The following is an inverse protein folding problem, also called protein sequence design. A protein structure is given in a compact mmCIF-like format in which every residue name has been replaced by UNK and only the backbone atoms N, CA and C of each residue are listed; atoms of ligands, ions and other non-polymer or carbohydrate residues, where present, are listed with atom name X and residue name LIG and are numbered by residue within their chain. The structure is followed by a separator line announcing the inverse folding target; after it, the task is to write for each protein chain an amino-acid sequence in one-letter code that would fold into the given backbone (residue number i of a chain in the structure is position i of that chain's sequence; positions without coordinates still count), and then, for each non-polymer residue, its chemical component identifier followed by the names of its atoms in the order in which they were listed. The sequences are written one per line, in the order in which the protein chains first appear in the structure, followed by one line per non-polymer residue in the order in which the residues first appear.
data_IF_876474529009
#
_entry.id   IF_876474529009
#
_cell.length_a   1.000
_cell.length_b   1.000
_cell.length_c   1.000
_cell.angle_alpha   90.00
_cell.angle_beta   90.00
_cell.angle_gamma   90.00
#
_symmetry.space_group_name_H-M   'P 1'
#
loop_
_entity.id
_entity.type
_entity.pdbx_description
1 polymer ?
#
# COMPACT_ATOMS: atom_id res chain seq x y z
N UNK A 1 32.75 -25.75 47.57
CA UNK A 1 31.87 -25.54 48.00
C UNK A 1 31.03 -25.31 46.44
N UNK A 2 30.24 -25.43 45.56
CA UNK A 2 29.58 -25.32 44.74
C UNK A 2 28.65 -24.11 45.04
N UNK A 3 29.25 -22.94 44.04
CA UNK A 3 27.97 -21.48 43.64
C UNK A 3 26.97 -22.09 43.05
N UNK A 4 25.62 -21.30 44.01
CA UNK A 4 24.43 -21.30 43.37
C UNK A 4 24.45 -21.05 42.05
N UNK A 5 25.05 -20.40 41.28
CA UNK A 5 25.24 -19.95 40.29
C UNK A 5 25.95 -21.10 38.99
N UNK A 6 27.21 -21.86 39.79
CA UNK A 6 27.58 -23.48 39.07
C UNK A 6 26.36 -24.22 39.40
N UNK A 7 25.71 -24.44 39.89
CA UNK A 7 24.82 -25.20 40.31
C UNK A 7 23.54 -25.06 39.68
N UNK A 8 22.84 -24.32 39.35
CA UNK A 8 22.07 -23.57 37.94
C UNK A 8 22.75 -23.64 36.41
N UNK A 9 24.47 -23.74 36.46
CA UNK A 9 24.74 -24.04 35.21
C UNK A 9 24.33 -25.74 35.17
N UNK A 10 25.14 -26.24 36.05
CA UNK A 10 24.75 -27.85 36.10
C UNK A 10 23.83 -28.49 36.38
N UNK A 11 22.41 -27.90 36.93
CA UNK A 11 21.10 -28.52 36.74
C UNK A 11 20.86 -27.41 35.23
N UNK A 12 21.00 -27.19 34.44
CA UNK A 12 21.14 -27.06 33.14
C UNK A 12 21.66 -27.69 32.13
N UNK A 13 22.81 -28.53 32.83
CA UNK A 13 23.26 -29.73 32.03
C UNK A 13 21.91 -30.79 31.98
N UNK A 14 21.32 -30.88 32.99
CA UNK A 14 19.75 -31.70 32.99
C UNK A 14 18.66 -31.34 32.50
N UNK A 15 18.90 -29.82 31.12
CA UNK A 15 18.00 -29.10 30.55
C UNK A 15 18.27 -29.23 29.26
N UNK A 16 19.19 -29.94 29.06
CA UNK A 16 19.55 -30.76 27.75
C UNK A 16 18.65 -31.63 27.52
N UNK A 17 17.91 -32.29 28.69
CA UNK A 17 16.87 -33.54 28.41
C UNK A 17 15.60 -32.87 28.08
N UNK A 18 15.37 -31.63 28.42
CA UNK A 18 13.86 -30.93 28.36
C UNK A 18 13.43 -30.23 26.41
N UNK A 19 14.72 -29.50 26.02
CA UNK A 19 15.19 -29.06 25.03
C UNK A 19 15.02 -30.06 23.24
N UNK A 20 15.11 -31.31 24.04
CA UNK A 20 14.96 -32.54 23.10
C UNK A 20 14.40 -33.79 23.87
N UNK A 21 13.41 -33.87 23.58
CA UNK A 21 13.12 -34.97 24.59
C UNK A 21 13.66 -36.27 24.11
N UNK A 22 14.01 -37.20 25.14
CA UNK A 22 14.56 -38.74 24.65
C UNK A 22 13.17 -39.30 24.31
N UNK A 23 13.15 -39.20 22.77
CA UNK A 23 12.26 -40.11 21.75
C UNK A 23 13.90 -41.16 21.63
N UNK A 24 14.27 -41.90 22.61
CA UNK A 24 15.03 -43.25 22.37
C UNK A 24 14.32 -44.25 23.84
N UNK A 25 13.59 -44.57 23.56
CA UNK A 25 13.04 -46.20 22.62
C UNK A 25 11.93 -45.99 22.05
N UNK A 26 11.57 -45.92 21.13
CA UNK A 26 10.53 -47.17 20.13
C UNK A 26 11.18 -47.53 18.89
N UNK A 27 11.85 -48.69 18.64
CA UNK A 27 12.21 -48.97 17.13
C UNK A 27 12.62 -47.78 16.51
N UNK A 28 13.33 -47.41 15.93
CA UNK A 28 13.56 -46.72 14.67
C UNK A 28 14.75 -47.62 13.69
N UNK A 29 14.19 -48.31 12.99
CA UNK A 29 15.16 -48.80 12.00
C UNK A 29 16.14 -48.16 11.63
N UNK A 30 17.07 -48.90 11.57
CA UNK A 30 18.57 -47.73 11.01
C UNK A 30 18.05 -47.88 9.42
N UNK A 31 17.92 -46.72 8.83
CA UNK A 31 17.80 -46.38 7.55
C UNK A 31 18.70 -45.76 7.09
N UNK A 32 20.14 -46.14 6.92
CA UNK A 32 21.50 -45.86 6.83
C UNK A 32 21.49 -45.66 5.22
N UNK A 33 20.51 -44.42 4.88
CA UNK A 33 20.54 -43.75 3.34
C UNK A 33 20.79 -42.37 3.28
N UNK A 34 21.46 -41.70 3.11
CA UNK A 34 22.17 -40.32 2.77
C UNK A 34 20.56 -39.63 2.58
N UNK A 35 20.34 -39.05 3.02
CA UNK A 35 19.11 -38.18 3.27
C UNK A 35 19.34 -36.77 2.77
N UNK A 36 18.40 -36.55 1.72
CA UNK A 36 18.29 -35.58 0.75
C UNK A 36 18.08 -34.63 1.62
N UNK A 37 19.05 -33.38 2.21
CA UNK A 37 18.68 -32.70 3.34
C UNK A 37 18.25 -31.33 2.38
N UNK A 38 18.37 -30.98 1.12
CA UNK A 38 17.78 -30.43 0.38
C UNK A 38 16.17 -30.57 0.12
N UNK A 39 15.49 -31.58 -0.17
CA UNK A 39 14.75 -32.33 -0.23
C UNK A 39 13.69 -31.88 1.04
N UNK A 40 14.58 -32.43 2.20
CA UNK A 40 13.90 -32.38 3.46
C UNK A 40 13.50 -30.72 4.03
N UNK A 41 14.54 -30.12 3.70
CA UNK A 41 14.52 -28.53 3.91
C UNK A 41 13.28 -27.65 3.02
N UNK A 42 13.07 -28.00 1.63
CA UNK A 42 12.35 -27.85 0.83
C UNK A 42 10.71 -27.88 1.36
N UNK A 43 10.50 -29.64 1.86
CA UNK A 43 8.92 -29.93 2.34
C UNK A 43 8.98 -29.07 3.66
N UNK A 44 9.83 -28.80 5.00
CA UNK A 44 9.85 -28.00 5.72
C UNK A 44 9.12 -26.83 5.42
N UNK A 45 10.09 -26.33 4.64
CA UNK A 45 9.87 -24.65 4.12
C UNK A 45 7.85 -24.77 3.65
N UNK A 46 7.68 -25.64 2.98
CA UNK A 46 6.37 -26.01 1.97
C UNK A 46 5.82 -25.61 3.24
N UNK A 47 5.71 -27.34 4.10
CA UNK A 47 5.08 -27.17 5.61
C UNK A 47 4.61 -25.88 5.78
N UNK A 48 5.44 -25.39 6.77
CA UNK A 48 6.15 -23.94 7.01
C UNK A 48 4.38 -22.92 6.65
N UNK A 49 4.67 -22.79 5.78
CA UNK A 49 4.00 -21.75 4.36
C UNK A 49 2.45 -22.46 4.27
N UNK A 50 2.34 -23.54 4.65
CA UNK A 50 0.94 -24.19 4.57
C UNK A 50 0.36 -23.93 6.30
N UNK A 51 0.77 -23.26 7.15
CA UNK A 51 0.78 -23.07 8.29
C UNK A 51 0.38 -24.84 9.05
N UNK A 52 1.31 -25.63 8.88
CA UNK A 52 1.48 -27.16 9.14
C UNK A 52 3.19 -26.63 10.26
N UNK A 53 2.92 -26.28 10.58
CA UNK A 53 4.24 -25.42 12.16
C UNK A 53 4.53 -26.43 13.22
N UNK A 54 4.11 -27.78 13.06
CA UNK A 54 4.31 -28.70 13.73
C UNK A 54 4.75 -29.42 13.12
N UNK A 55 4.56 -30.21 12.12
CA UNK A 55 5.08 -31.14 11.11
C UNK A 55 6.62 -30.21 10.79
N UNK A 56 6.38 -29.07 10.11
CA UNK A 56 7.99 -28.35 9.82
C UNK A 56 8.39 -28.06 10.88
N UNK A 57 8.54 -27.98 12.58
CA UNK A 57 9.07 -28.34 13.59
C UNK A 57 10.00 -29.61 12.98
N UNK A 58 9.26 -30.51 13.67
CA UNK A 58 10.00 -32.19 13.56
C UNK A 58 10.88 -31.80 12.89
N UNK A 59 10.47 -31.93 11.38
CA UNK A 59 11.66 -32.02 9.95
C UNK A 59 12.49 -31.18 10.18
N UNK A 60 12.36 -29.92 10.98
CA UNK A 60 13.84 -28.93 11.06
C UNK A 60 14.60 -29.40 12.39
N UNK A 61 14.36 -30.01 13.19
CA UNK A 61 14.61 -30.92 14.70
C UNK A 61 15.47 -32.26 13.73
N UNK A 62 14.91 -32.79 12.86
CA UNK A 62 14.91 -33.61 12.45
C UNK A 62 16.69 -33.50 11.56
N UNK A 63 16.27 -32.54 10.99
CA UNK A 63 18.02 -32.32 10.15
C UNK A 63 18.72 -31.61 11.58
N UNK A 64 18.56 -30.78 12.25
CA UNK A 64 19.67 -30.27 13.56
C UNK A 64 20.55 -31.75 14.21
N UNK A 65 19.28 -32.77 13.87
CA UNK A 65 19.94 -33.93 15.08
C UNK A 65 20.94 -34.61 14.21
N UNK A 66 20.93 -34.65 12.68
CA UNK A 66 21.64 -35.80 12.02
C UNK A 66 22.66 -34.29 11.19
N UNK A 67 22.32 -33.18 11.08
CA UNK A 67 23.42 -32.09 10.39
C UNK A 67 23.36 -31.11 11.76
N UNK A 68 23.95 -31.09 12.23
CA UNK A 68 24.37 -30.13 13.32
C UNK A 68 24.58 -28.65 13.16
N UNK A 69 25.83 -28.57 11.61
CA UNK A 69 26.03 -27.29 10.98
C UNK A 69 25.07 -27.07 9.97
N UNK A 70 23.85 -27.43 9.68
CA UNK A 70 22.99 -27.02 8.58
C UNK A 70 22.51 -25.26 9.52
N UNK A 71 22.87 -24.33 9.25
CA UNK A 71 22.14 -23.37 9.43
C UNK A 71 20.35 -23.19 9.23
N UNK A 72 20.32 -23.89 7.62
CA UNK A 72 19.40 -23.42 7.25
C UNK A 72 17.70 -24.14 7.81
N UNK A 73 18.44 -25.21 8.73
CA UNK A 73 17.48 -26.27 9.68
C UNK A 73 17.18 -25.22 10.71
N UNK A 74 18.27 -24.63 11.40
CA UNK A 74 18.00 -23.56 12.58
C UNK A 74 16.75 -22.00 11.77
N UNK A 75 17.39 -21.95 10.72
CA UNK A 75 16.48 -20.55 9.91
C UNK A 75 15.26 -20.96 10.01
N UNK A 76 15.06 -22.16 9.60
CA UNK A 76 13.73 -22.85 9.51
C UNK A 76 12.93 -22.55 10.53
N UNK A 77 13.76 -23.63 11.76
CA UNK A 77 12.85 -23.46 13.32
C UNK A 77 12.65 -22.68 13.71
N UNK A 78 13.80 -21.75 13.63
CA UNK A 78 13.43 -20.08 14.25
C UNK A 78 12.51 -19.48 13.96
N UNK A 79 11.69 -19.29 12.65
CA UNK A 79 11.01 -18.83 12.00
C UNK A 79 9.76 -19.51 12.05
N UNK A 80 9.77 -20.75 12.56
CA UNK A 80 8.67 -21.71 12.71
C UNK A 80 8.28 -21.53 14.76
N UNK A 81 9.22 -20.95 15.49
CA UNK A 81 9.15 -20.34 16.49
C UNK A 81 8.60 -19.30 16.81
N UNK A 82 9.21 -18.20 15.91
CA UNK A 82 9.05 -16.74 16.13
C UNK A 82 7.41 -16.30 15.25
N UNK A 83 6.64 -17.44 14.76
CA UNK A 83 5.30 -17.55 14.23
C UNK A 83 4.52 -17.60 15.70
N UNK A 84 4.98 -18.86 16.81
CA UNK A 84 4.16 -18.50 18.07
C UNK A 84 4.76 -17.38 19.08
N UNK A 85 3.29 -17.02 19.83
CA UNK A 85 3.97 -16.24 20.58
C UNK A 85 5.01 -16.31 21.56
N UNK A 86 5.70 -15.34 22.18
CA UNK A 86 6.52 -15.37 23.16
C UNK A 86 7.95 -16.17 22.82
N UNK A 87 8.24 -16.80 22.15
CA UNK A 87 8.81 -17.94 22.21
C UNK A 87 10.60 -17.50 21.19
N UNK A 88 10.78 -16.48 21.77
CA UNK A 88 11.88 -15.36 21.78
C UNK A 88 13.32 -16.34 22.27
N UNK A 89 12.55 -15.94 23.38
CA UNK A 89 13.78 -16.96 24.41
C UNK A 89 14.29 -18.60 23.85
N UNK A 90 13.23 -19.53 23.85
CA UNK A 90 13.61 -20.79 23.01
C UNK A 90 14.19 -20.63 21.77
N UNK A 91 14.20 -19.28 20.84
CA UNK A 91 15.33 -19.21 19.54
C UNK A 91 16.58 -18.79 20.40
N UNK A 92 16.73 -18.14 21.31
CA UNK A 92 18.50 -17.78 21.83
C UNK A 92 19.06 -19.06 22.36
N UNK A 93 17.95 -19.87 23.45
CA UNK A 93 18.60 -21.58 23.82
C UNK A 93 18.42 -22.14 22.60
N UNK A 94 18.34 -22.37 21.71
CA UNK A 94 18.42 -22.99 20.50
C UNK A 94 20.24 -22.77 19.96
N UNK A 95 20.18 -21.57 19.58
CA UNK A 95 21.53 -21.05 19.07
C UNK A 95 22.42 -21.46 20.53
N UNK A 96 22.23 -20.95 21.67
CA UNK A 96 23.39 -20.97 22.65
C UNK A 96 23.65 -23.01 22.49
N UNK A 97 22.60 -23.94 22.59
CA UNK A 97 23.04 -25.30 22.87
C UNK A 97 23.49 -25.65 21.33
N UNK A 98 23.29 -24.88 19.95
CA UNK A 98 23.80 -25.33 18.81
C UNK A 98 25.74 -24.70 19.00
N UNK A 99 25.91 -23.95 19.50
CA UNK A 99 27.29 -23.21 19.88
C UNK A 99 28.13 -23.94 20.96
N UNK A 100 27.36 -25.24 21.56
CA UNK A 100 27.86 -25.66 22.75
C UNK A 100 28.58 -27.07 22.05
N UNK A 101 27.51 -27.30 20.73
CA UNK A 101 28.15 -28.50 20.17
C UNK A 101 29.17 -28.21 19.13
N UNK A 102 29.47 -27.03 18.74
CA UNK A 102 30.07 -26.23 17.21
C UNK A 102 30.37 -25.26 18.09
N UNK A 103 31.20 -25.47 18.67
CA UNK A 103 31.39 -23.06 19.23
C UNK A 103 32.23 -22.46 18.24
N UNK A 104 32.98 -22.73 17.05
CA UNK A 104 33.23 -22.16 16.29
C UNK A 104 32.86 -21.87 14.62
N UNK A 105 31.62 -22.23 15.40
CA UNK A 105 30.83 -21.96 13.73
C UNK A 105 30.22 -21.00 13.73
N UNK A 106 30.77 -19.89 12.60
CA UNK A 106 30.09 -18.54 12.34
C UNK A 106 28.98 -18.25 12.41
N UNK A 107 28.56 -18.95 11.57
CA UNK A 107 26.76 -18.39 11.25
C UNK A 107 25.75 -18.76 12.17
N UNK A 108 26.38 -19.92 13.07
CA UNK A 108 25.42 -19.91 14.24
C UNK A 108 25.80 -18.63 15.27
N UNK A 109 27.13 -18.45 14.88
CA UNK A 109 27.31 -17.04 15.99
C UNK A 109 26.62 -15.78 15.91
N UNK A 110 26.61 -15.93 14.04
CA UNK A 110 26.17 -14.45 13.45
C UNK A 110 24.61 -14.65 14.22
N UNK A 111 23.64 -15.67 13.99
CA UNK A 111 22.13 -15.90 13.98
C UNK A 111 21.73 -15.43 16.22
N UNK A 112 22.70 -16.06 16.54
CA UNK A 112 22.87 -15.87 17.89
C UNK A 112 23.01 -14.03 17.96
N UNK A 113 24.00 -13.65 18.23
CA UNK A 113 24.31 -12.37 18.34
C UNK A 113 23.10 -11.03 17.41
N UNK A 114 22.74 -12.24 16.50
CA UNK A 114 21.82 -11.20 15.73
C UNK A 114 20.34 -11.08 16.72
N UNK A 115 19.85 -12.59 17.14
CA UNK A 115 18.88 -12.54 18.49
C UNK A 115 19.38 -11.66 19.83
N UNK A 116 20.12 -11.78 20.42
CA UNK A 116 20.73 -10.76 21.22
C UNK A 116 20.14 -9.39 20.61
N UNK A 117 21.01 -8.77 19.68
CA UNK A 117 20.82 -7.51 19.02
C UNK A 117 19.06 -7.06 18.90
N UNK A 118 18.28 -8.00 18.43
CA UNK A 118 16.73 -7.94 18.77
C UNK A 118 16.48 -7.65 20.15
N UNK A 119 16.77 -8.27 20.89
CA UNK A 119 16.48 -8.48 22.65
C UNK A 119 17.02 -6.93 23.01
N UNK A 120 17.90 -6.29 22.89
CA UNK A 120 18.88 -5.24 23.22
C UNK A 120 17.85 -3.80 22.81
N UNK A 121 17.13 -3.94 21.50
CA UNK A 121 16.39 -2.94 21.27
C UNK A 121 15.28 -3.20 21.01
N UNK A 122 14.56 -4.24 21.13
CA UNK A 122 12.98 -4.67 21.75
C UNK A 122 12.53 -4.88 22.99
N UNK A 123 12.63 -6.53 22.93
CA UNK A 123 11.83 -7.02 24.23
C UNK A 123 12.49 -6.92 25.35
N UNK A 124 12.48 -6.18 26.45
CA UNK A 124 12.69 -5.94 27.83
C UNK A 124 12.72 -7.21 28.27
N UNK A 125 11.92 -8.31 28.23
CA UNK A 125 11.55 -9.31 29.30
C UNK A 125 13.05 -10.54 28.82
N UNK A 126 13.32 -11.20 27.68
CA UNK A 126 13.84 -11.08 26.44
C UNK A 126 15.38 -10.89 27.22
N UNK A 127 15.88 -9.09 27.02
CA UNK A 127 17.17 -8.56 27.18
C UNK A 127 17.41 -8.63 29.17
N UNK A 128 16.23 -9.38 29.60
CA UNK A 128 16.48 -9.44 31.54
C UNK A 128 16.96 -10.87 31.26
N UNK A 129 16.40 -11.68 30.40
CA UNK A 129 16.48 -13.02 30.34
C UNK A 129 17.90 -13.80 30.35
N UNK A 130 18.55 -12.36 29.72
CA UNK A 130 19.55 -12.79 28.80
C UNK A 130 20.69 -12.33 30.15
N UNK A 131 20.63 -11.86 30.90
CA UNK A 131 21.29 -11.49 32.24
C UNK A 131 22.41 -11.03 31.93
N UNK A 132 23.00 -10.32 31.06
CA UNK A 132 24.28 -9.95 30.61
C UNK A 132 24.42 -8.45 31.62
N UNK A 133 25.61 -8.54 32.40
CA UNK A 133 26.26 -7.50 32.97
C UNK A 133 26.61 -6.63 31.92
N UNK A 134 26.23 -4.73 32.18
CA UNK A 134 26.63 -3.72 31.33
C UNK A 134 25.56 -3.93 30.11
N UNK A 135 26.22 -2.80 28.72
CA UNK A 135 25.48 -2.70 27.86
C UNK A 135 25.56 -3.72 26.88
N UNK A 136 24.49 -4.83 26.85
CA UNK A 136 24.57 -5.64 25.84
C UNK A 136 24.39 -5.18 24.41
N UNK A 137 23.99 -3.87 23.89
CA UNK A 137 24.52 -3.87 22.79
C UNK A 137 26.20 -3.69 22.20
N UNK A 138 26.40 -2.55 23.23
CA UNK A 138 28.03 -2.71 22.94
C UNK A 138 28.96 -3.95 22.95
N UNK A 139 28.43 -4.97 23.19
CA UNK A 139 29.11 -5.99 23.55
C UNK A 139 28.68 -7.05 21.82
N UNK A 140 27.61 -6.97 21.41
CA UNK A 140 27.17 -7.39 20.31
C UNK A 140 28.08 -6.58 18.68
N UNK A 141 28.52 -5.02 19.34
CA UNK A 141 29.07 -4.11 18.66
C UNK A 141 30.29 -5.12 18.46
N UNK A 142 31.27 -5.14 19.34
CA UNK A 142 32.40 -5.81 19.45
C UNK A 142 32.60 -7.37 18.84
N UNK A 143 31.47 -8.24 19.05
CA UNK A 143 31.35 -9.34 18.35
C UNK A 143 31.15 -8.91 16.66
N UNK A 144 30.46 -8.05 16.60
CA UNK A 144 30.63 -8.08 14.91
C UNK A 144 31.86 -7.24 14.31
N UNK A 145 32.39 -6.71 15.22
CA UNK A 145 33.83 -5.57 14.81
C UNK A 145 35.07 -6.96 14.14
N UNK A 146 34.67 -8.01 15.55
CA UNK A 146 35.96 -8.90 15.45
C UNK A 146 35.13 -10.30 14.29
N UNK A 147 33.88 -10.07 13.75
CA UNK A 147 33.44 -10.66 12.70
C UNK A 147 33.61 -9.85 11.34
N UNK A 148 33.64 -8.61 11.37
CA UNK A 148 34.30 -7.56 9.76
C UNK A 148 35.93 -7.83 9.66
N UNK A 149 36.76 -7.73 10.88
CA UNK A 149 38.16 -7.84 10.83
C UNK A 149 38.41 -9.42 10.01
N UNK A 150 38.03 -10.16 10.92
CA UNK A 150 38.25 -11.67 9.98
C UNK A 150 37.49 -12.37 8.91
N UNK A 151 36.83 -11.37 8.65
CA UNK A 151 35.91 -11.42 7.06
C UNK A 151 35.34 -9.77 6.76
N UNK A 152 36.53 -9.49 5.95
CA UNK A 152 36.79 -8.21 5.48
C UNK A 152 35.70 -7.69 3.94
N UNK A 153 36.15 -9.24 3.21
CA UNK A 153 35.09 -9.10 2.33
C UNK A 153 33.42 -9.04 2.27
N UNK A 154 32.82 -9.57 3.47
CA UNK A 154 31.50 -10.21 3.61
C UNK A 154 30.75 -8.92 3.74
N UNK A 155 30.10 -8.36 2.46
CA UNK A 155 29.40 -7.10 2.57
C UNK A 155 28.02 -7.04 3.83
N UNK A 156 27.51 -8.19 3.85
CA UNK A 156 26.39 -8.53 5.00
C UNK A 156 27.05 -8.02 6.25
N UNK A 157 27.98 -8.59 6.60
CA UNK A 157 28.36 -8.32 7.90
C UNK A 157 28.89 -6.66 8.28
N UNK A 158 29.42 -6.39 7.23
CA UNK A 158 29.88 -5.11 6.89
C UNK A 158 28.80 -3.96 7.49
N UNK A 159 27.45 -4.06 6.62
CA UNK A 159 26.14 -3.73 6.81
C UNK A 159 25.91 -3.45 7.91
N UNK A 160 25.65 -4.96 8.47
CA UNK A 160 25.01 -5.17 9.96
C UNK A 160 25.72 -4.79 11.00
N UNK A 161 27.05 -4.42 11.26
CA UNK A 161 28.07 -3.78 12.09
C UNK A 161 27.51 -2.33 11.33
N UNK A 162 27.91 -1.49 10.52
CA UNK A 162 27.73 -0.05 10.85
C UNK A 162 26.03 0.03 11.10
N UNK A 163 25.05 -0.90 11.10
CA UNK A 163 23.57 -0.68 11.19
C UNK A 163 23.72 -0.49 13.08
N UNK A 164 24.36 -1.35 13.79
CA UNK A 164 25.00 -1.82 15.07
C UNK A 164 25.19 -0.39 15.58
N UNK A 165 26.76 -0.17 15.00
CA UNK A 165 27.06 1.18 15.55
C UNK A 165 26.74 2.69 15.05
N UNK A 166 25.44 2.48 14.67
CA UNK A 166 24.61 3.76 14.34
C UNK A 166 23.59 3.77 15.42
N UNK A 167 22.78 2.62 15.32
CA UNK A 167 21.91 2.59 16.84
C UNK A 167 22.08 2.07 17.93
N UNK A 168 23.71 2.25 18.24
CA UNK A 168 24.48 2.51 19.67
C UNK A 168 24.73 3.74 19.56
N UNK A 169 25.47 4.42 18.88
CA UNK A 169 26.00 6.46 18.89
C UNK A 169 24.15 6.84 19.39
N UNK A 170 23.33 6.39 18.18
CA UNK A 170 21.74 6.91 18.74
C UNK A 170 21.53 6.44 20.08
N UNK A 171 22.06 5.85 21.00
CA UNK A 171 21.41 5.45 22.05
C UNK A 171 19.75 4.64 22.09
N UNK A 172 20.14 3.79 20.96
CA UNK A 172 18.70 3.01 20.72
C UNK A 172 17.62 2.13 21.94
N UNK A 173 19.20 1.74 22.27
CA UNK A 173 18.64 0.12 23.28
C UNK A 173 18.65 0.13 24.55
N UNK A 174 18.77 1.90 25.37
CA UNK A 174 18.54 2.71 26.41
C UNK A 174 17.96 3.77 26.49
N UNK A 175 17.50 4.72 25.61
CA UNK A 175 16.70 6.35 25.91
C UNK A 175 15.29 5.25 25.16
N UNK A 176 14.21 6.32 25.65
CA UNK A 176 12.94 5.66 24.99
C UNK A 176 12.75 6.41 23.63
N UNK A 177 12.07 5.82 22.56
CA UNK A 177 12.33 6.34 21.38
C UNK A 177 11.82 7.18 20.95
N UNK A 178 10.34 7.50 22.10
CA UNK A 178 9.89 8.83 21.82
C UNK A 178 10.42 10.18 22.18
N UNK A 179 11.17 10.53 23.02
CA UNK A 179 12.15 10.84 23.54
C UNK A 179 13.42 11.14 22.90
N UNK A 180 13.79 10.42 22.32
CA UNK A 180 15.45 9.89 21.78
C UNK A 180 15.37 10.85 20.71
N UNK A 181 15.71 12.29 20.61
CA UNK A 181 15.84 13.01 19.49
C UNK A 181 17.15 12.43 18.42
N UNK A 182 18.37 11.75 18.64
CA UNK A 182 19.26 11.05 17.45
C UNK A 182 18.62 10.43 17.19
N UNK A 183 17.70 9.44 17.74
CA UNK A 183 17.22 8.45 17.09
C UNK A 183 16.23 8.64 15.83
N UNK A 184 15.53 9.74 16.01
CA UNK A 184 14.37 10.41 15.31
C UNK A 184 14.92 11.08 14.10
N UNK A 185 15.99 11.89 14.39
CA UNK A 185 16.77 12.52 13.13
C UNK A 185 17.39 11.22 11.98
N UNK A 186 18.35 10.47 12.64
CA UNK A 186 18.70 9.33 11.94
C UNK A 186 17.40 8.46 11.43
N UNK A 187 16.01 8.05 12.11
CA UNK A 187 15.21 7.36 11.34
C UNK A 187 14.73 8.49 10.22
N UNK A 188 14.51 9.70 10.20
CA UNK A 188 14.19 11.10 9.14
C UNK A 188 15.06 10.79 8.26
N UNK A 189 16.47 11.02 8.39
CA UNK A 189 17.53 10.76 7.33
C UNK A 189 17.58 9.69 6.58
N UNK A 190 17.34 8.73 7.06
CA UNK A 190 17.40 7.10 6.51
C UNK A 190 16.00 6.91 5.55
N UNK A 191 14.69 7.55 6.30
CA UNK A 191 13.40 7.93 5.12
C UNK A 191 13.41 8.96 3.96
N UNK A 192 14.46 10.03 3.93
CA UNK A 192 14.96 11.14 3.14
C UNK A 192 15.73 10.56 2.49
N UNK A 193 17.04 9.29 2.75
CA UNK A 193 17.57 8.82 1.68
C UNK A 193 16.94 7.91 0.67
N UNK A 194 15.99 7.12 1.13
CA UNK A 194 15.26 5.61 0.81
C UNK A 194 14.25 6.91 -0.40
N UNK A 195 13.70 7.79 -0.03
CA UNK A 195 13.51 8.60 -1.08
C UNK A 195 13.95 8.76 -2.25
N UNK A 196 15.27 9.58 -1.61
CA UNK A 196 15.96 10.16 -3.12
C UNK A 196 16.96 9.24 -3.59
N UNK A 197 16.59 7.91 -3.43
CA UNK A 197 17.38 6.52 -3.84
C UNK A 197 17.70 6.07 -5.11
N UNK A 198 16.92 7.34 -5.72
CA UNK A 198 16.65 6.77 -7.57
C UNK A 198 16.40 8.66 -7.84
N UNK A 199 17.07 9.22 -7.26
CA UNK A 199 17.08 10.72 -7.86
C UNK A 199 18.25 11.11 -8.82
N UNK A 200 19.27 10.51 -8.97
CA UNK A 200 20.31 10.51 -9.62
C UNK A 200 20.19 9.66 -11.09
N UNK A 201 19.37 8.08 -10.72
CA UNK A 201 19.41 7.26 -11.58
C UNK A 201 18.59 7.94 -13.28
N UNK A 202 19.24 7.28 -14.25
CA UNK A 202 18.64 8.02 -15.70
C UNK A 202 17.04 7.01 -15.74
N UNK A 203 16.40 7.56 -16.58
CA UNK A 203 14.95 6.63 -16.90
C UNK A 203 15.48 5.19 -17.51
N UNK A 204 16.53 4.82 -18.53
CA UNK A 204 17.38 4.47 -18.56
C UNK A 204 17.70 3.09 -18.05
N UNK A 205 17.97 3.43 -16.55
CA UNK A 205 18.86 3.04 -15.90
C UNK A 205 17.15 2.20 -14.81
N UNK A 206 16.58 3.25 -14.77
CA UNK A 206 15.47 2.50 -13.63
C UNK A 206 14.52 1.42 -14.73
N UNK A 207 14.36 1.33 -15.96
CA UNK A 207 14.13 0.64 -16.71
C UNK A 207 14.64 -1.29 -17.01
N UNK A 208 16.16 -0.99 -17.15
CA UNK A 208 17.00 -1.82 -16.78
C UNK A 208 16.66 -2.77 -15.66
N UNK A 209 16.89 -1.84 -14.17
CA UNK A 209 16.43 -2.13 -12.99
C UNK A 209 15.22 -3.03 -12.74
N UNK A 210 14.49 -2.89 -13.42
CA UNK A 210 13.28 -3.27 -13.82
C UNK A 210 12.72 -4.35 -14.73
N UNK A 211 13.36 -4.29 -15.59
CA UNK A 211 13.64 -6.04 -16.71
C UNK A 211 14.55 -6.73 -16.10
N UNK A 212 15.65 -6.68 -14.88
CA UNK A 212 16.34 -7.30 -14.14
C UNK A 212 15.57 -7.60 -13.09
N UNK A 213 14.16 -7.30 -12.45
CA UNK A 213 13.04 -7.37 -11.89
C UNK A 213 12.21 -8.24 -12.20
N UNK A 214 12.02 -8.22 -12.92
CA UNK A 214 10.70 -9.22 -14.32
C UNK A 214 11.42 -10.39 -14.45
N UNK A 215 12.75 -10.69 -15.40
CA UNK A 215 13.48 -11.55 -15.73
C UNK A 215 13.75 -12.87 -14.71
N UNK A 216 12.90 -12.12 -13.20
CA UNK A 216 13.33 -13.26 -11.88
C UNK A 216 11.91 -13.81 -11.58
N UNK A 217 11.85 -15.17 -11.42
CA UNK A 217 10.57 -15.98 -11.16
C UNK A 217 9.26 -15.02 -10.69
N UNK A 218 8.28 -15.51 -10.57
CA UNK A 218 7.10 -14.63 -9.66
C UNK A 218 7.02 -14.43 -8.46
N UNK A 219 7.34 -13.22 -7.62
CA UNK A 219 7.69 -13.38 -5.79
C UNK A 219 6.37 -12.03 -5.34
N UNK A 220 5.66 -12.50 -4.71
CA UNK A 220 5.14 -11.36 -3.92
C UNK A 220 5.95 -10.35 -3.30
N UNK A 221 7.22 -10.30 -2.70
CA UNK A 221 7.65 -9.74 -2.10
C UNK A 221 8.32 -8.87 -3.17
N UNK A 222 8.62 -9.61 -4.43
CA UNK A 222 9.05 -8.49 -5.37
C UNK A 222 7.59 -7.60 -5.68
N UNK A 223 6.92 -7.68 -6.48
CA UNK A 223 5.37 -7.19 -6.46
C UNK A 223 5.54 -5.97 -6.14
N UNK A 224 5.81 -5.25 -4.83
CA UNK A 224 5.51 -4.04 -4.88
C UNK A 224 6.60 -3.13 -5.41
N UNK A 225 8.33 -3.90 -5.40
CA UNK A 225 9.39 -3.39 -5.97
C UNK A 225 8.96 -3.06 -7.44
N UNK A 226 8.57 -3.76 -8.30
CA UNK A 226 8.18 -3.62 -9.41
C UNK A 226 7.30 -2.51 -9.50
N UNK A 227 5.96 -2.36 -8.79
CA UNK A 227 5.02 -1.64 -8.86
C UNK A 227 5.77 -0.24 -8.79
N UNK A 228 6.31 -0.23 -7.97
CA UNK A 228 7.44 1.12 -7.17
C UNK A 228 7.88 1.96 -8.65
N UNK A 229 8.80 1.23 -9.25
CA UNK A 229 9.67 1.19 -10.47
C UNK A 229 9.02 1.88 -11.44
N UNK A 230 7.42 1.04 -11.92
CA UNK A 230 6.92 1.69 -13.10
C UNK A 230 6.17 2.59 -12.46
N UNK A 231 5.70 2.95 -11.09
CA UNK A 231 5.16 4.55 -10.94
C UNK A 231 6.25 5.69 -10.96
N UNK A 232 7.47 5.03 -10.55
CA UNK A 232 8.51 6.32 -10.46
C UNK A 232 8.91 6.72 -12.12
N UNK A 233 9.07 5.43 -12.87
CA UNK A 233 8.79 6.17 -14.50
C UNK A 233 8.23 6.73 -15.03
N UNK A 234 6.64 6.30 -14.40
CA UNK A 234 5.05 7.43 -15.07
C UNK A 234 5.40 8.61 -14.63
N UNK A 235 5.55 8.54 -13.35
CA UNK A 235 5.91 10.09 -12.55
C UNK A 235 6.76 10.92 -13.44
N UNK A 236 8.17 10.15 -13.62
CA UNK A 236 9.35 11.35 -14.34
C UNK A 236 9.00 11.45 -15.89
N UNK A 237 8.59 10.84 -16.64
CA UNK A 237 8.02 10.35 -17.83
C UNK A 237 6.94 12.40 -17.90
N UNK A 238 5.85 12.04 -16.72
CA UNK A 238 5.37 13.67 -16.47
C UNK A 238 5.87 14.61 -16.11
N UNK A 239 6.91 14.57 -15.27
CA UNK A 239 7.43 15.41 -15.19
C UNK A 239 8.30 15.96 -16.31
N UNK A 240 8.74 15.49 -17.35
CA UNK A 240 9.67 15.23 -18.51
C UNK A 240 8.78 16.41 -19.56
N UNK A 241 7.52 15.86 -19.52
CA UNK A 241 6.28 16.98 -20.26
C UNK A 241 5.68 15.64 -20.84
N UNK A 242 6.56 14.40 -21.47
CA UNK A 242 6.14 13.55 -22.35
C UNK A 242 5.02 12.62 -21.85
N UNK A 243 3.91 13.31 -21.84
CA UNK A 243 2.78 12.70 -21.45
C UNK A 243 2.45 11.22 -22.17
N UNK A 244 2.90 10.84 -23.17
CA UNK A 244 2.44 10.16 -24.08
C UNK A 244 3.68 8.63 -23.57
N UNK A 245 4.76 8.93 -23.33
CA UNK A 245 5.38 7.89 -23.07
C UNK A 245 4.67 7.82 -21.70
N UNK A 246 4.44 8.42 -20.61
CA UNK A 246 4.18 7.88 -19.07
C UNK A 246 2.61 7.41 -19.82
N UNK A 247 1.74 7.43 -20.33
CA UNK A 247 0.43 6.82 -20.86
C UNK A 247 1.02 5.13 -21.30
N UNK A 248 1.72 5.26 -22.26
CA UNK A 248 1.95 3.72 -22.54
C UNK A 248 2.59 3.10 -21.10
N UNK A 249 3.55 3.38 -20.47
CA UNK A 249 4.31 2.87 -19.70
C UNK A 249 2.78 2.57 -18.54
N UNK A 250 2.32 3.10 -18.24
CA UNK A 250 1.01 3.00 -17.13
C UNK A 250 -0.18 1.70 -17.52
N UNK A 251 -0.16 1.77 -19.12
CA UNK A 251 -1.17 0.71 -19.91
C UNK A 251 -0.55 -0.22 -19.76
N UNK A 252 0.86 -0.55 -20.01
CA UNK A 252 1.95 -1.75 -20.16
C UNK A 252 2.20 -2.11 -18.64
N UNK A 253 2.02 -1.18 -17.69
CA UNK A 253 1.46 -1.88 -16.10
C UNK A 253 0.59 -2.72 -15.83
N UNK A 254 -0.70 -1.83 -16.23
CA UNK A 254 -1.92 -1.96 -16.37
C UNK A 254 -2.41 -3.50 -17.09
N UNK A 255 -2.03 -4.17 -17.97
CA UNK A 255 -1.95 -5.00 -19.17
C UNK A 255 -1.33 -6.18 -18.50
N UNK A 256 -0.35 -5.68 -17.96
CA UNK A 256 0.92 -7.06 -17.79
C UNK A 256 1.03 -7.00 -16.18
N UNK A 257 1.12 -6.67 -15.34
CA UNK A 257 1.09 -6.92 -14.34
C UNK A 257 -0.39 -6.71 -13.21
N UNK A 258 -0.92 -5.79 -13.05
CA UNK A 258 -2.31 -5.76 -12.74
C UNK A 258 -2.93 -4.85 -12.75
N UNK A 259 -3.96 -5.41 -13.53
CA UNK A 259 -5.23 -4.67 -13.92
C UNK A 259 -6.13 -4.73 -13.01
N UNK A 260 -5.96 -4.44 -11.49
CA UNK A 260 -6.82 -3.70 -10.16
C UNK A 260 -6.21 -2.76 -9.66
N UNK A 261 -4.98 -2.71 -10.01
CA UNK A 261 -3.79 -1.11 -9.32
C UNK A 261 -4.95 -0.18 -9.42
N UNK A 262 -5.42 0.46 -8.18
CA UNK A 262 -6.04 1.95 -8.21
C UNK A 262 -5.31 3.04 -8.52
N UNK A 263 -3.67 2.88 -8.19
CA UNK A 263 -3.16 4.03 -9.06
C UNK A 263 -2.79 4.30 -10.34
N UNK A 264 -2.54 3.06 -11.22
CA UNK A 264 -2.33 2.87 -12.32
C UNK A 264 -3.35 3.36 -13.25
N UNK A 265 -4.58 3.00 -12.77
CA UNK A 265 -5.65 3.21 -13.48
C UNK A 265 -5.99 5.08 -13.30
N UNK A 266 -5.71 5.13 -12.15
CA UNK A 266 -5.97 6.43 -12.03
C UNK A 266 -4.74 7.45 -13.38
N UNK A 267 -3.36 7.13 -12.83
CA UNK A 267 -2.67 7.31 -14.47
C UNK A 267 -3.54 7.53 -15.54
N UNK A 268 -3.89 6.60 -15.79
CA UNK A 268 -4.03 6.24 -17.01
C UNK A 268 -5.39 7.15 -17.48
N UNK A 269 -6.36 6.88 -16.34
CA UNK A 269 -6.92 8.15 -16.35
C UNK A 269 -6.93 9.79 -16.42
N UNK A 270 -6.39 9.97 -15.86
CA UNK A 270 -5.74 11.47 -16.02
C UNK A 270 -4.67 11.62 -16.84
N UNK A 271 -4.20 10.68 -18.02
CA UNK A 271 -3.08 11.01 -18.86
C UNK A 271 -4.50 10.80 -20.30
N UNK A 272 -5.03 9.95 -20.12
CA UNK A 272 -5.48 9.74 -21.29
C UNK A 272 -6.74 11.08 -21.58
N UNK A 273 -6.84 11.52 -20.69
CA UNK A 273 -7.99 13.04 -20.91
C UNK A 273 -7.62 14.04 -20.99
N UNK A 274 -6.00 13.82 -20.65
CA UNK A 274 -5.18 15.48 -21.06
C UNK A 274 -4.52 15.09 -21.99
N UNK A 275 -4.37 13.89 -22.90
CA UNK A 275 -4.10 13.58 -24.47
C UNK A 275 -5.33 13.12 -25.25
N UNK A 276 -6.66 13.29 -24.64
CA UNK A 276 -8.11 12.92 -25.53
C UNK A 276 -7.83 11.73 -26.00
N UNK A 277 -7.12 10.94 -25.55
CA UNK A 277 -7.25 9.55 -26.00
C UNK A 277 -8.37 8.76 -25.54
N UNK A 278 -9.40 9.01 -25.65
CA UNK A 278 -10.70 8.89 -25.31
C UNK A 278 -11.05 7.18 -25.51
N UNK A 279 -10.54 6.61 -26.80
CA UNK A 279 -10.94 5.18 -26.95
C UNK A 279 -10.57 4.07 -26.23
N UNK A 280 -9.02 4.85 -26.35
CA UNK A 280 -8.56 3.83 -25.05
C UNK A 280 -8.82 3.51 -23.88
N UNK A 281 -8.99 4.97 -23.27
CA UNK A 281 -9.76 5.20 -21.64
C UNK A 281 -10.91 4.32 -21.71
N UNK A 282 -11.90 4.64 -22.89
CA UNK A 282 -13.43 3.61 -22.67
C UNK A 282 -12.94 2.27 -22.61
N UNK A 283 -12.05 1.62 -23.59
CA UNK A 283 -11.39 -0.31 -23.63
C UNK A 283 -11.11 -0.22 -22.06
N UNK A 284 -10.10 0.84 -21.50
CA UNK A 284 -9.80 0.07 -20.63
C UNK A 284 -10.67 0.14 -19.09
N UNK A 285 -11.35 1.43 -19.21
CA UNK A 285 -12.92 1.55 -18.46
C UNK A 285 -13.97 -0.09 -18.55
N UNK A 286 -14.08 -0.09 -19.35
CA UNK A 286 -14.62 -1.04 -20.11
C UNK A 286 -14.74 -2.66 -19.28
N UNK A 287 -13.02 -2.82 -19.32
CA UNK A 287 -12.48 -4.12 -18.79
C UNK A 287 -12.77 -3.92 -17.07
N UNK A 288 -11.94 -2.77 -16.51
CA UNK A 288 -11.96 -2.25 -15.27
C UNK A 288 -13.75 -2.89 -14.66
N UNK A 289 -14.35 -2.28 -15.38
CA UNK A 289 -15.97 -2.27 -15.36
C UNK A 289 -16.66 -3.66 -15.13
N UNK A 290 -15.82 -4.39 -16.55
CA UNK A 290 -16.17 -6.00 -16.25
C UNK A 290 -15.58 -6.40 -15.18
N UNK A 291 -14.37 -6.26 -14.79
CA UNK A 291 -13.72 -6.96 -13.60
C UNK A 291 -14.53 -6.59 -12.30
N UNK A 292 -14.88 -5.59 -11.66
CA UNK A 292 -15.39 -4.64 -10.76
C UNK A 292 -16.67 -5.17 -10.90
N UNK A 293 -17.73 -4.74 -11.45
CA UNK A 293 -18.88 -4.87 -11.81
C UNK A 293 -19.84 -4.02 -10.37
N UNK A 294 -19.06 -2.62 -10.44
CA UNK A 294 -19.64 -2.30 -9.26
C UNK A 294 -20.50 -0.46 -9.61
N UNK A 295 -21.14 -0.13 -8.89
CA UNK A 295 -21.35 1.08 -9.23
C UNK A 295 -20.41 2.23 -9.79
N UNK A 296 -19.65 2.25 -9.05
CA UNK A 296 -17.86 3.65 -9.26
C UNK A 296 -17.33 2.84 -10.49
N UNK A 297 -17.33 1.73 -10.70
CA UNK A 297 -16.70 1.45 -12.36
C UNK A 297 -17.70 1.87 -13.14
N UNK A 298 -19.07 1.65 -13.14
CA UNK A 298 -20.14 2.15 -14.29
C UNK A 298 -20.36 3.49 -14.19
N UNK A 299 -20.22 4.20 -13.31
CA UNK A 299 -20.00 5.34 -12.96
C UNK A 299 -18.55 6.19 -13.95
N UNK A 300 -17.75 5.47 -13.14
CA UNK A 300 -15.95 5.94 -13.95
C UNK A 300 -15.95 5.67 -16.39
N UNK A 301 -16.91 4.36 -16.14
CA UNK A 301 -16.97 4.72 -17.83
C UNK A 301 -18.06 5.30 -17.94
N UNK A 302 -19.09 5.47 -17.47
CA UNK A 302 -20.12 6.92 -18.31
C UNK A 302 -19.71 7.71 -18.32
N UNK A 303 -19.04 8.75 -17.03
CA UNK A 303 -17.92 9.83 -17.19
C UNK A 303 -17.18 10.05 -18.03
N UNK A 304 -16.42 8.83 -18.78
CA UNK A 304 -15.62 8.73 -19.92
C UNK A 304 -16.58 9.16 -21.17
N UNK A 305 -17.49 8.49 -21.77
CA UNK A 305 -18.09 8.79 -22.59
C UNK A 305 -18.57 9.91 -22.63
N UNK A 306 -19.13 10.02 -21.42
CA UNK A 306 -19.61 12.07 -21.72
C UNK A 306 -18.94 13.06 -21.83
N UNK A 307 -17.64 12.18 -21.53
CA UNK A 307 -16.46 13.81 -21.81
C UNK A 307 -15.43 13.46 -23.37
N UNK A 308 -15.88 12.23 -23.88
CA UNK A 308 -15.57 12.28 -25.04
C UNK A 308 -16.45 13.18 -25.60
N UNK A 309 -17.82 12.61 -25.96
CA UNK A 309 -18.97 13.60 -26.73
C UNK A 309 -19.16 15.30 -26.60
N UNK A 310 -18.40 15.55 -24.81
CA UNK A 310 -18.03 17.09 -24.93
C UNK A 310 -17.08 17.69 -25.64
N UNK A 311 -16.44 16.46 -25.71
CA UNK A 311 -14.67 16.87 -26.39
C UNK A 311 -15.11 17.22 -27.80
N UNK A 312 -15.31 16.62 -28.55
CA UNK A 312 -15.70 16.11 -30.12
C UNK A 312 -16.95 16.32 -30.65
N UNK A 313 -17.77 16.66 -29.41
CA UNK A 313 -19.22 16.82 -30.05
C UNK A 313 -19.78 16.36 -31.02
N UNK A 314 -19.41 14.91 -30.55
CA UNK A 314 -20.55 13.25 -31.31
C UNK A 314 -21.38 13.18 -30.32
N UNK A 315 -22.89 12.87 -30.87
CA UNK A 315 -23.74 11.63 -30.16
C UNK A 315 -22.92 10.78 -29.20
N UNK A 316 -24.18 10.82 -28.39
CA UNK A 316 -23.30 9.63 -27.03
C UNK A 316 -24.09 8.09 -27.99
N UNK A 317 -23.32 7.01 -27.70
CA UNK A 317 -23.35 5.72 -27.94
C UNK A 317 -24.75 5.44 -27.22
N UNK A 318 -25.76 4.72 -28.53
CA UNK A 318 -27.12 4.22 -27.61
C UNK A 318 -26.81 2.95 -26.54
N UNK A 319 -25.67 2.53 -26.68
CA UNK A 319 -25.12 0.88 -26.05
C UNK A 319 -24.48 1.55 -24.29
N UNK A 320 -25.28 2.51 -23.78
CA UNK A 320 -25.02 3.50 -22.67
C UNK A 320 -26.49 3.00 -21.95
N UNK A 321 -27.35 2.66 -22.64
CA UNK A 321 -28.84 2.20 -22.27
C UNK A 321 -28.77 1.08 -21.02
N UNK A 322 -27.76 0.17 -21.32
CA UNK A 322 -27.95 -1.26 -20.14
C UNK A 322 -26.59 -0.59 -19.38
N UNK A 323 -25.94 -0.06 -19.36
CA UNK A 323 -25.34 0.22 -18.45
C UNK A 323 -25.78 1.40 -17.31
N UNK A 324 -26.69 2.14 -18.19
CA UNK A 324 -27.84 3.14 -16.96
C UNK A 324 -28.54 2.27 -16.26
N UNK A 325 -29.17 1.45 -16.60
CA UNK A 325 -30.07 0.33 -16.42
C UNK A 325 -29.46 -0.16 -14.73
N UNK A 326 -28.29 -0.56 -15.32
CA UNK A 326 -27.49 -1.26 -14.24
C UNK A 326 -27.06 -0.21 -13.13
N UNK A 327 -26.74 0.96 -13.48
CA UNK A 327 -26.53 2.09 -12.61
C UNK A 327 -28.09 2.64 -11.61
N UNK A 328 -28.98 2.26 -12.34
CA UNK A 328 -30.16 2.34 -11.62
C UNK A 328 -30.57 1.96 -10.53
N UNK A 329 -30.52 0.42 -11.11
CA UNK A 329 -30.29 -0.76 -9.84
C UNK A 329 -29.54 -1.01 -8.93
N UNK A 330 -28.42 -0.49 -9.18
CA UNK A 330 -27.17 -0.79 -7.37
C UNK A 330 -27.38 0.45 -6.76
N UNK A 331 -28.38 1.35 -7.26
CA UNK A 331 -28.54 2.67 -6.29
C UNK A 331 -28.81 2.10 -4.92
N UNK A 332 -28.26 2.21 -3.94
CA UNK A 332 -28.62 1.69 -2.28
C UNK A 332 -28.60 3.04 -1.32
N UNK A 333 -28.26 4.42 -2.19
CA UNK A 333 -27.97 5.53 -0.96
C UNK A 333 -27.71 6.68 -1.62
N UNK A 334 -28.19 7.50 -0.76
CA UNK A 334 -28.10 9.12 -1.32
C UNK A 334 -27.27 9.86 -2.23
N UNK A 335 -25.95 9.13 -1.77
CA UNK A 335 -24.83 9.48 -2.51
C UNK A 335 -24.77 9.24 -4.00
N UNK A 336 -25.23 7.73 -4.03
CA UNK A 336 -24.67 7.38 -5.35
C UNK A 336 -26.52 7.96 -5.94
N UNK A 337 -27.22 8.03 -5.35
CA UNK A 337 -28.26 8.86 -5.96
C UNK A 337 -27.76 10.01 -6.97
N UNK A 338 -27.40 11.24 -5.59
CA UNK A 338 -27.03 11.99 -6.54
C UNK A 338 -26.07 12.03 -7.59
N UNK A 339 -24.46 11.01 -7.74
CA UNK A 339 -24.18 11.12 -8.54
C UNK A 339 -24.86 10.89 -10.12
N UNK A 340 -25.94 10.02 -9.89
CA UNK A 340 -26.20 9.43 -10.72
C UNK A 340 -26.97 10.26 -11.61
N UNK A 341 -27.97 10.98 -10.73
CA UNK A 341 -28.80 12.07 -11.02
C UNK A 341 -28.02 13.00 -11.58
N UNK A 342 -27.32 13.72 -11.05
CA UNK A 342 -26.15 14.88 -11.98
C UNK A 342 -25.71 14.24 -13.14
N UNK A 343 -25.26 12.75 -13.78
CA UNK A 343 -25.01 12.61 -15.19
C UNK A 343 -25.79 11.93 -15.97
N UNK A 344 -27.18 12.28 -15.34
CA UNK A 344 -28.58 12.20 -16.22
C UNK A 344 -28.98 12.97 -16.49
N UNK A 345 -28.79 14.67 -16.00
CA UNK A 345 -29.28 15.73 -15.95
C UNK A 345 -27.85 15.91 -17.31
N UNK A 346 -26.59 15.73 -17.13
CA UNK A 346 -25.61 15.64 -18.43
C UNK A 346 -25.94 15.31 -19.36
N UNK A 347 -26.37 13.81 -19.46
CA UNK A 347 -27.08 13.10 -20.53
C UNK A 347 -27.78 14.06 -21.64
N UNK A 348 -28.63 14.32 -20.58
CA UNK A 348 -29.44 15.18 -21.27
C UNK A 348 -29.62 16.43 -22.17
N UNK A 349 -28.77 17.24 -21.46
CA UNK A 349 -27.84 18.26 -21.66
C UNK A 349 -26.95 17.99 -23.19
N UNK A 350 -26.02 16.80 -23.14
CA UNK A 350 -25.35 16.68 -24.58
C UNK A 350 -26.82 15.68 -25.59
N UNK A 351 -27.38 15.21 -25.09
CA UNK A 351 -28.58 14.77 -26.18
C UNK A 351 -29.12 16.21 -26.68
N UNK A 352 -29.19 17.39 -26.16
CA UNK A 352 -30.04 18.33 -26.92
C UNK A 352 -31.23 18.10 -26.32
N UNK A 353 -31.92 18.02 -25.38
CA UNK A 353 -32.69 17.58 -24.86
C UNK A 353 -33.42 18.78 -23.25
N UNK A 354 -33.29 19.82 -23.91
CA UNK A 354 -33.64 20.84 -22.76
C UNK A 354 -34.63 20.78 -21.82
N UNK A 355 -35.70 20.30 -21.65
CA UNK A 355 -36.84 20.38 -21.24
C UNK A 355 -36.65 19.21 -19.86
N UNK A 356 -35.93 18.13 -20.81
CA UNK A 356 -35.91 16.60 -19.63
C UNK A 356 -34.97 17.21 -18.61
N UNK A 357 -33.73 17.99 -19.16
CA UNK A 357 -32.65 18.61 -18.50
C UNK A 357 -33.55 19.45 -17.30
N UNK A 358 -34.39 20.42 -17.88
CA UNK A 358 -34.75 20.93 -16.75
C UNK A 358 -35.16 20.63 -15.51
N UNK A 359 -36.33 19.75 -16.26
CA UNK A 359 -37.44 19.02 -14.98
C UNK A 359 -36.09 18.10 -14.32
N UNK A 360 -35.30 17.52 -14.52
CA UNK A 360 -34.29 17.29 -13.44
C UNK A 360 -34.05 17.66 -13.03
N UNK A 361 -33.00 19.02 -13.16
CA UNK A 361 -32.91 20.22 -12.51
C UNK A 361 -33.51 20.61 -11.24
N UNK A 362 -34.66 20.81 -11.66
CA UNK A 362 -35.79 21.02 -10.72
C UNK A 362 -35.66 19.88 -9.83
N UNK A 363 -35.92 18.77 -10.01
CA UNK A 363 -36.29 17.68 -9.24
C UNK A 363 -34.88 17.08 -8.43
N UNK A 364 -33.75 17.70 -8.76
CA UNK A 364 -32.66 17.47 -7.84
C UNK A 364 -32.76 18.52 -6.80
N UNK A 365 -32.67 19.91 -7.95
CA UNK A 365 -32.47 20.75 -6.74
C UNK A 365 -33.81 20.80 -5.34
N UNK A 366 -34.89 20.52 -5.43
CA UNK A 366 -35.52 20.05 -4.24
C UNK A 366 -35.05 18.78 -3.94
N UNK A 367 -34.87 17.50 -3.91
CA UNK A 367 -34.09 16.68 -3.09
C UNK A 367 -32.71 17.03 -2.57
N UNK A 368 -32.64 18.17 -2.46
CA UNK A 368 -31.23 19.28 -2.39
C UNK A 368 -31.62 20.26 -0.94
N UNK A 369 -32.93 20.36 -0.73
CA UNK A 369 -33.74 21.61 -0.08
C UNK A 369 -33.33 20.76 1.66
N UNK A 370 -32.48 21.91 2.11
CA UNK A 370 -32.01 21.86 3.74
C UNK A 370 -30.73 21.59 3.54
N UNK A 371 -30.19 21.00 2.89
CA UNK A 371 -28.67 20.66 2.60
C UNK A 371 -27.59 21.56 2.98
N UNK A 372 -26.57 21.40 3.46
CA UNK A 372 -25.78 22.22 3.74
C UNK A 372 -24.10 22.19 3.48
N UNK A 373 -24.48 20.89 2.43
CA UNK A 373 -23.11 20.00 1.89
C UNK A 373 -22.72 21.40 0.47
N UNK A 374 -22.00 22.33 0.74
CA UNK A 374 -21.55 23.75 -0.36
C UNK A 374 -20.50 22.76 -1.41
N UNK A 375 -20.10 21.89 -1.28
CA UNK A 375 -19.46 21.43 -2.44
C UNK A 375 -20.20 20.44 -3.65
N UNK A 376 -21.51 19.70 -2.81
CA UNK A 376 -22.67 19.10 -3.77
C UNK A 376 -23.34 20.22 -4.68
N UNK A 377 -23.88 21.51 -3.64
CA UNK A 377 -24.52 22.55 -4.13
C UNK A 377 -23.34 23.34 -4.88
N UNK A 378 -22.92 23.36 -5.28
CA UNK A 378 -21.78 23.90 -6.19
C UNK A 378 -21.61 22.88 -7.10
N UNK A 379 -21.38 21.95 -7.01
CA UNK A 379 -21.49 21.19 -8.44
C UNK A 379 -22.63 20.79 -8.95
N UNK A 380 -23.98 21.01 -8.37
CA UNK A 380 -25.03 21.31 -8.74
C UNK A 380 -25.33 22.66 -9.53
N UNK A 381 -24.73 23.98 -8.99
CA UNK A 381 -24.70 25.18 -9.43
C UNK A 381 -23.36 25.03 -10.80
N UNK A 382 -22.81 24.67 -10.96
CA UNK A 382 -21.96 24.59 -12.01
C UNK A 382 -22.87 23.79 -13.37
N UNK A 383 -23.42 22.39 -12.83
CA UNK A 383 -24.02 21.97 -14.07
C UNK A 383 -25.62 22.50 -14.22
N UNK A 384 -25.98 23.47 -13.35
CA UNK A 384 -27.56 24.20 -14.09
C UNK A 384 -26.64 25.75 -15.12
N UNK A 385 -25.45 25.90 -14.55
CA UNK A 385 -24.83 27.17 -15.40
C UNK A 385 -24.26 26.84 -17.18
N UNK A 386 -23.82 25.12 -17.00
CA UNK A 386 -23.40 24.44 -18.30
C UNK A 386 -25.12 24.05 -18.83
N UNK A 387 -26.10 24.03 -18.30
CA UNK A 387 -27.55 23.98 -18.87
C UNK A 387 -27.72 25.25 -19.72
N UNK A 388 -27.61 26.31 -18.82
CA UNK A 388 -28.02 27.77 -19.81
C UNK A 388 -26.99 27.87 -20.53
N UNK A 389 -25.57 27.96 -20.70
CA UNK A 389 -24.96 28.29 -21.70
C UNK A 389 -24.96 27.07 -22.64
N UNK A 390 -25.86 26.10 -22.60
CA UNK A 390 -25.81 25.15 -23.75
C UNK A 390 -27.11 25.25 -24.54
N UNK A 391 -27.94 26.07 -23.59
CA UNK A 391 -28.88 27.02 -24.64
C UNK A 391 -28.82 28.20 -25.27
N UNK A 392 -27.78 29.15 -24.44
CA UNK A 392 -27.14 30.15 -25.41
C UNK A 392 -27.77 31.17 -23.99
N UNK A 393 -28.39 30.89 -22.99
CA UNK A 393 -28.66 31.79 -22.07
C UNK A 393 -27.67 32.26 -21.31
N UNK A 394 -26.71 33.26 -21.94
CA UNK A 394 -26.06 34.04 -20.98
C UNK A 394 -26.57 35.01 -19.76
N UNK A 395 -27.90 35.36 -19.84
CA UNK A 395 -28.13 36.28 -18.67
C UNK A 395 -28.49 34.82 -17.41
N UNK A 396 -29.21 33.85 -17.50
CA UNK A 396 -29.76 32.72 -16.66
C UNK A 396 -28.33 32.00 -16.35
N UNK A 397 -27.47 32.07 -16.96
CA UNK A 397 -25.64 31.58 -16.56
C UNK A 397 -25.19 32.54 -15.49
N UNK A 398 -25.35 33.64 -15.50
CA UNK A 398 -24.60 35.01 -14.85
C UNK A 398 -25.96 34.98 -13.62
N UNK A 399 -27.14 34.75 -13.92
CA UNK A 399 -27.89 35.34 -12.80
C UNK A 399 -27.88 33.84 -11.53
N UNK A 400 -27.14 32.52 -11.70
CA UNK A 400 -26.70 31.83 -10.50
C UNK A 400 -25.47 32.43 -9.58
N UNK A 401 -24.86 33.18 -10.06
CA UNK A 401 -23.68 33.32 -9.03
C UNK A 401 -24.14 34.80 -8.17
N UNK A 402 -25.12 35.59 -8.84
CA UNK A 402 -26.25 36.62 -7.88
C UNK A 402 -27.24 35.63 -6.81
N UNK A 403 -27.79 34.45 -7.39
CA UNK A 403 -28.87 33.40 -6.32
C UNK A 403 -27.85 32.62 -5.53
N UNK A 404 -26.68 32.52 -5.94
CA UNK A 404 -25.72 31.93 -4.92
C UNK A 404 -25.30 32.64 -3.88
N UNK A 405 -25.04 34.03 -3.94
CA UNK A 405 -24.68 35.37 -3.39
C UNK A 405 -26.01 35.63 -1.85
N UNK A 406 -26.93 35.78 -2.69
CA UNK A 406 -27.74 36.22 -2.39
C UNK A 406 -29.44 35.26 -2.52
N UNK A 407 -29.36 34.02 -1.62
CA UNK A 407 -30.56 33.52 -2.53
C UNK A 407 -32.25 34.10 -1.67
N UNK A 408 -32.23 34.56 -0.67
CA UNK A 408 -33.57 34.93 -0.05
C UNK A 408 -34.18 36.04 -1.11
N UNK A 409 -33.91 36.91 -2.47
CA UNK A 409 -34.67 37.46 -3.06
C UNK A 409 -35.47 36.62 -3.83
N UNK A 410 -34.90 35.53 -4.13
CA UNK A 410 -35.39 34.69 -5.58
C UNK A 410 -36.58 33.65 -4.84
N UNK A 411 -37.09 33.62 -3.37
CA UNK A 411 -38.00 32.34 -2.97
C UNK A 411 -39.07 32.55 -3.18
N UNK A 412 -39.42 33.78 -3.75
CA UNK A 412 -41.09 34.16 -4.46
C UNK A 412 -40.79 34.24 -6.27
N UNK A 413 -40.10 33.74 -6.75
CA UNK A 413 -39.53 34.17 -8.12
C UNK A 413 -40.64 34.00 -9.24
N UNK A 414 -41.01 33.89 -9.79
CA UNK A 414 -42.19 33.29 -11.10
C UNK A 414 -41.54 32.34 -11.63
N UNK A 415 -40.28 32.28 -12.09
CA UNK A 415 -39.71 30.83 -13.01
C UNK A 415 -39.40 30.14 -11.59
N UNK A 416 -40.43 28.85 -11.77
CA UNK A 416 -39.94 28.24 -10.86
C UNK A 416 -38.08 27.11 -10.48
N UNK A 417 -38.08 27.38 -11.76
CA UNK A 417 -36.26 26.81 -11.92
C UNK A 417 -35.52 28.15 -10.91
N UNK A 418 -35.44 28.72 -11.11
CA UNK A 418 -34.70 29.76 -10.13
C UNK A 418 -35.64 29.89 -8.86
N UNK A 419 -36.49 29.82 -8.77
CA UNK A 419 -36.98 29.62 -7.47
C UNK A 419 -36.44 28.19 -6.49
N UNK A 420 -36.51 27.27 -7.64
CA UNK A 420 -35.88 25.80 -7.09
C UNK A 420 -34.59 25.77 -6.68
N UNK A 421 -33.57 26.85 -7.45
CA UNK A 421 -32.14 26.88 -7.40
C UNK A 421 -31.83 27.99 -6.11
N UNK A 422 -32.65 28.77 -5.46
CA UNK A 422 -32.58 29.79 -4.22
C UNK A 422 -33.08 28.97 -3.28
N UNK A 423 -33.95 28.19 -3.08
CA UNK A 423 -33.84 27.31 -2.24
C UNK A 423 -32.74 26.34 -1.55
N UNK A 424 -32.32 25.65 -2.93
CA UNK A 424 -31.11 24.45 -3.33
C UNK A 424 -30.04 25.28 -2.06
N UNK A 425 -29.81 26.85 -2.44
CA UNK A 425 -28.60 27.11 -2.46
C UNK A 425 -28.93 28.17 -0.75
N UNK A 426 -29.56 27.99 0.27
CA UNK A 426 -30.64 28.84 1.11
C UNK A 426 -29.38 28.42 2.27
N UNK A 427 -29.06 27.22 2.50
CA UNK A 427 -27.81 26.61 3.50
C UNK A 427 -26.60 26.48 3.41
N UNK A 428 -26.35 27.30 2.16
CA UNK A 428 -25.14 26.96 1.03
C UNK A 428 -24.16 27.87 2.23
N UNK A 429 -22.92 27.17 2.91
CA UNK A 429 -21.75 28.37 3.62
C UNK A 429 -20.99 29.28 2.56
N UNK A 430 -21.42 30.53 2.92
CA UNK A 430 -20.94 31.37 2.41
C UNK A 430 -19.40 32.16 3.67
N UNK A 431 -19.55 31.75 4.61
CA UNK A 431 -18.18 32.26 5.15
C UNK A 431 -16.67 32.32 4.85
N UNK A 432 -16.44 31.85 3.69
CA UNK A 432 -14.74 31.91 3.26
C UNK A 432 -14.89 32.39 1.36
N UNK A 433 -14.82 33.44 1.43
CA UNK A 433 -14.84 33.91 -0.39
C UNK A 433 -14.20 32.88 -0.93
N UNK A 434 -13.33 32.09 -1.04
CA UNK A 434 -12.62 31.36 -1.89
C UNK A 434 -13.31 30.13 -2.47
N UNK A 435 -14.45 30.24 -1.89
CA UNK A 435 -15.57 29.12 -2.44
C UNK A 435 -16.36 29.46 -3.42
N UNK A 436 -16.85 31.58 -3.22
CA UNK A 436 -17.62 31.70 -4.56
C UNK A 436 -16.21 31.91 -5.83
N UNK A 437 -15.34 32.39 -5.36
CA UNK A 437 -14.13 32.44 -6.15
C UNK A 437 -14.01 31.54 -7.19
N UNK A 438 -14.15 30.00 -6.40
CA UNK A 438 -14.10 28.95 -7.13
C UNK A 438 -14.72 28.98 -8.38
N UNK A 439 -16.18 28.84 -7.64
CA UNK A 439 -17.47 28.62 -8.05
C UNK A 439 -17.73 29.97 -9.60
N UNK A 440 -17.21 31.26 -9.42
CA UNK A 440 -17.14 32.01 -10.46
C UNK A 440 -16.35 31.58 -11.28
N UNK A 441 -15.20 31.06 -10.97
CA UNK A 441 -14.21 30.47 -12.11
C UNK A 441 -14.57 29.35 -13.13
N UNK A 442 -15.02 28.28 -12.23
CA UNK A 442 -15.69 27.61 -13.22
C UNK A 442 -16.77 27.78 -14.06
N UNK A 443 -17.82 28.47 -13.66
CA UNK A 443 -19.23 29.09 -14.94
C UNK A 443 -18.30 30.21 -15.88
N UNK A 444 -17.39 30.64 -15.76
CA UNK A 444 -16.47 31.53 -16.95
C UNK A 444 -15.89 30.71 -17.77
N UNK A 445 -16.16 29.55 -17.85
CA UNK A 445 -14.73 28.30 -18.22
C UNK A 445 -16.17 27.60 -19.30
N UNK A 446 -17.11 28.00 -18.88
CA UNK A 446 -18.55 27.63 -19.31
C UNK A 446 -18.72 28.04 -21.08
#
# INVERSE_FOLDING_TARGET
MITRRKFIVLGSLGALSVIFPNYLFSGSKNLTGSLDVDALLKNAKVLRKQGNSSQAKQIYQQIILQYPNEIRAYDGLRKVLLAQKKKEWEVILMFQSALLLNPDNLEIKQRLYREYFNAALGNKKIKKAINFNGRLLDDIKQKYEIFVQKHPDNKNLQEQFVKIKRLLDCNADSQNPNSNVSLKSHRKNQYKNFKKRFEDASNSELETKLNTLLAKPASPDRKQHIRELHSLIVQRYRKEKNNQEALNKAVAYYNGIDKQDPLFLKYIRDLSKLQKRFDLLISIETQNHTLKNTFWSGIALLDVHLKKAEDQNTPLPSQLNPLLQFLEADVDSPDKKFELNTRKIKLDILRNQPDAARDKIMLQCRNMFGTSNTHSIDRMNVLIAKYYAKNGDTEGKSKILNVVSNPKPYFGNGDPLIKSIALMNQNRASGKPVHLQNLQKLINKL
#
